data_IF_078952156576
#
_entry.id   IF_078952156576
#
_cell.length_a   1.000
_cell.length_b   1.000
_cell.length_c   1.000
_cell.angle_alpha   90.00
_cell.angle_beta   90.00
_cell.angle_gamma   90.00
#
_symmetry.space_group_name_H-M   'P 1'
#
loop_
_entity.id
_entity.type
_entity.pdbx_description
1 polymer ?
#
# COMPACT_ATOMS: atom_id res chain seq x y z
N UNK A 1 -33.31 -31.74 -31.88
CA UNK A 1 -31.39 -31.80 -31.76
C UNK A 1 -31.18 -29.82 -31.21
N UNK A 2 -31.19 -30.02 -30.07
CA UNK A 2 -30.84 -28.82 -29.46
C UNK A 2 -29.58 -29.15 -28.94
N UNK A 3 -28.47 -27.81 -28.49
CA UNK A 3 -28.78 -26.62 -28.59
C UNK A 3 -27.08 -25.99 -28.58
N UNK A 4 -26.66 -25.34 -29.43
CA UNK A 4 -24.69 -25.47 -29.49
C UNK A 4 -24.61 -23.62 -29.51
N UNK A 5 -25.09 -22.88 -28.38
CA UNK A 5 -24.37 -21.12 -28.31
C UNK A 5 -23.94 -21.64 -26.78
N UNK A 6 -22.39 -21.54 -26.33
CA UNK A 6 -22.19 -20.31 -25.65
C UNK A 6 -20.62 -20.34 -25.63
N UNK A 7 -19.89 -19.99 -26.48
CA UNK A 7 -18.25 -19.82 -26.98
C UNK A 7 -18.10 -18.50 -26.71
N UNK A 8 -17.68 -18.61 -25.35
CA UNK A 8 -17.07 -17.05 -24.66
C UNK A 8 -16.65 -16.75 -25.73
N UNK A 9 -16.66 -15.26 -26.58
CA UNK A 9 -15.86 -15.20 -27.49
C UNK A 9 -15.88 -13.83 -28.19
N UNK A 10 -15.88 -13.10 -29.16
CA UNK A 10 -16.15 -11.68 -29.56
C UNK A 10 -17.12 -11.49 -30.01
N UNK A 11 -17.87 -10.45 -29.09
CA UNK A 11 -19.02 -10.25 -29.46
C UNK A 11 -20.42 -10.80 -28.36
N UNK A 12 -19.96 -11.73 -27.51
CA UNK A 12 -21.17 -12.46 -26.79
C UNK A 12 -20.59 -11.05 -25.21
N UNK A 13 -22.39 -11.53 -24.80
CA UNK A 13 -22.38 -10.77 -23.29
C UNK A 13 -21.97 -11.77 -22.17
N UNK A 14 -20.51 -11.99 -22.19
CA UNK A 14 -20.56 -13.06 -21.32
C UNK A 14 -20.30 -12.21 -20.00
N UNK A 15 -20.35 -12.80 -18.78
CA UNK A 15 -20.19 -12.58 -17.21
C UNK A 15 -18.62 -12.47 -16.69
N UNK A 16 -18.09 -11.63 -16.14
CA UNK A 16 -17.13 -11.42 -15.64
C UNK A 16 -16.57 -12.41 -15.22
N UNK A 17 -15.16 -13.12 -15.16
CA UNK A 17 -14.10 -14.46 -14.46
C UNK A 17 -14.34 -13.97 -13.71
N UNK A 18 -13.56 -12.51 -12.79
CA UNK A 18 -13.21 -12.45 -11.75
C UNK A 18 -14.11 -12.04 -10.40
N UNK A 19 -15.76 -11.95 -11.04
CA UNK A 19 -16.44 -11.68 -9.81
C UNK A 19 -16.48 -12.80 -9.04
N UNK A 20 -16.33 -13.77 -8.87
CA UNK A 20 -16.34 -14.94 -8.35
C UNK A 20 -15.14 -14.51 -7.20
N UNK A 21 -14.09 -13.93 -7.14
CA UNK A 21 -12.96 -14.12 -6.12
C UNK A 21 -13.16 -12.63 -5.65
N UNK A 22 -14.33 -11.88 -5.66
CA UNK A 22 -14.19 -10.27 -5.59
C UNK A 22 -15.58 -10.27 -4.39
N UNK A 23 -16.80 -10.85 -5.07
CA UNK A 23 -17.96 -10.81 -4.57
C UNK A 23 -17.99 -11.71 -3.16
N UNK A 24 -16.83 -12.12 -2.88
CA UNK A 24 -16.67 -13.66 -1.56
C UNK A 24 -15.52 -12.97 -1.03
N UNK A 25 -15.08 -11.63 -1.03
CA UNK A 25 -13.99 -11.19 -0.27
C UNK A 25 -12.50 -12.03 -0.50
N UNK A 26 -12.50 -12.85 -1.30
CA UNK A 26 -11.69 -13.13 -1.54
C UNK A 26 -10.22 -12.87 -2.83
N UNK A 27 -10.67 -11.70 -3.23
CA UNK A 27 -9.42 -10.69 -3.62
C UNK A 27 -8.64 -10.24 -2.96
N UNK A 28 -7.36 -10.57 -3.83
CA UNK A 28 -6.11 -9.77 -2.60
C UNK A 28 -5.49 -8.28 -2.96
N UNK A 29 -5.66 -7.32 -2.20
CA UNK A 29 -5.12 -6.30 -2.58
C UNK A 29 -4.17 -5.97 -1.71
N UNK A 30 -3.12 -5.26 -1.72
CA UNK A 30 -2.36 -4.80 -1.39
C UNK A 30 -1.91 -4.68 0.53
N UNK A 31 -3.08 -4.43 0.49
CA UNK A 31 -3.25 -4.38 2.51
C UNK A 31 -3.64 -5.23 2.51
N UNK A 32 -3.89 -6.32 2.09
CA UNK A 32 -4.43 -7.89 2.25
C UNK A 32 -3.17 -8.69 2.82
N UNK A 33 -2.06 -8.02 2.11
CA UNK A 33 -1.14 -9.13 2.12
C UNK A 33 -0.23 -8.88 4.38
N UNK A 34 0.13 -10.09 4.26
CA UNK A 34 0.83 -10.49 5.67
C UNK A 34 1.85 -11.03 5.29
N UNK A 35 3.32 -10.33 5.70
CA UNK A 35 4.46 -11.05 5.91
C UNK A 35 5.24 -11.50 6.84
N UNK A 36 5.79 -12.44 7.31
CA UNK A 36 6.59 -12.45 8.47
C UNK A 36 7.67 -11.42 8.66
N UNK A 37 7.62 -10.59 9.64
CA UNK A 37 8.62 -9.49 10.16
C UNK A 37 8.05 -7.91 9.46
N UNK A 38 6.35 -8.29 8.90
CA UNK A 38 6.26 -6.87 8.32
C UNK A 38 5.86 -6.04 9.37
N UNK A 39 6.52 -4.44 8.99
CA UNK A 39 6.27 -3.37 9.79
C UNK A 39 5.61 -2.50 8.82
N UNK A 40 4.83 -1.51 9.94
CA UNK A 40 3.92 -0.51 9.65
C UNK A 40 4.49 0.81 9.24
N UNK A 41 4.57 1.64 8.58
CA UNK A 41 4.99 2.95 8.29
C UNK A 41 4.09 3.86 8.64
N UNK A 42 4.28 5.66 9.24
CA UNK A 42 3.70 6.54 9.13
C UNK A 42 4.06 7.53 8.86
N UNK A 43 3.56 8.65 8.01
CA UNK A 43 4.21 9.53 7.48
C UNK A 43 3.76 10.81 7.72
N UNK A 44 4.55 11.49 8.82
CA UNK A 44 4.47 12.81 8.83
C UNK A 44 4.38 13.80 7.83
N UNK A 45 3.45 14.75 7.70
CA UNK A 45 3.08 15.57 6.99
C UNK A 45 3.64 17.44 7.51
N UNK A 46 4.17 18.24 6.65
CA UNK A 46 3.80 19.38 6.72
C UNK A 46 2.46 19.47 7.16
N UNK A 47 2.38 20.65 8.23
CA UNK A 47 1.26 21.45 8.68
C UNK A 47 1.32 22.53 7.57
N UNK A 48 2.58 23.04 7.19
CA UNK A 48 2.53 24.78 6.50
C UNK A 48 2.53 24.47 5.03
N UNK A 49 1.53 24.85 4.15
CA UNK A 49 1.68 25.03 2.67
C UNK A 49 2.75 25.09 1.85
N UNK A 50 3.58 26.12 2.54
CA UNK A 50 4.75 26.68 2.13
C UNK A 50 5.78 27.07 3.55
N UNK A 51 7.23 26.06 3.60
CA UNK A 51 8.24 26.70 4.78
C UNK A 51 9.14 25.93 4.43
N UNK A 52 10.72 26.46 4.84
CA UNK A 52 11.80 25.79 4.85
C UNK A 52 11.61 25.10 6.14
N UNK A 53 12.32 23.33 6.48
CA UNK A 53 12.54 22.77 7.62
C UNK A 53 13.77 23.39 8.22
N UNK A 54 13.60 23.90 9.36
CA UNK A 54 14.69 24.43 10.30
C UNK A 54 15.35 23.59 11.03
N UNK A 55 14.35 22.47 11.53
CA UNK A 55 14.58 21.59 12.75
C UNK A 55 13.68 20.28 12.44
N UNK A 56 14.08 19.14 12.51
CA UNK A 56 13.28 17.65 13.23
C UNK A 56 13.24 17.18 14.30
N UNK A 57 12.97 17.42 15.20
CA UNK A 57 13.31 16.76 16.59
C UNK A 57 12.83 14.96 16.32
N UNK A 58 13.21 14.10 16.43
CA UNK A 58 12.52 12.85 16.76
C UNK A 58 12.85 12.24 17.96
N UNK A 59 13.40 12.70 18.91
CA UNK A 59 13.87 11.83 20.14
C UNK A 59 12.41 11.17 20.65
N UNK A 60 11.49 11.86 20.56
CA UNK A 60 10.26 11.41 21.58
C UNK A 60 9.90 10.12 20.78
N UNK A 61 9.76 10.32 19.55
CA UNK A 61 9.36 9.33 18.34
C UNK A 61 10.11 7.70 18.96
N UNK A 62 11.54 8.03 18.83
CA UNK A 62 12.67 7.30 18.82
C UNK A 62 12.49 6.08 20.00
N UNK A 63 12.47 7.16 20.87
CA UNK A 63 12.01 5.58 22.03
C UNK A 63 10.83 5.33 22.61
N UNK A 64 9.59 5.49 22.10
CA UNK A 64 8.71 4.86 21.66
C UNK A 64 8.70 3.36 21.93
N UNK A 65 7.98 2.62 22.45
CA UNK A 65 7.80 1.06 22.09
C UNK A 65 7.45 0.52 20.78
N UNK A 66 8.27 -0.60 20.23
CA UNK A 66 7.27 -0.77 18.75
C UNK A 66 7.96 0.22 17.76
N UNK A 67 8.18 1.28 17.64
CA UNK A 67 9.13 2.28 17.20
C UNK A 67 10.69 1.68 16.29
N UNK A 68 10.62 1.45 15.05
CA UNK A 68 11.69 0.48 14.72
C UNK A 68 12.63 1.38 13.88
N UNK A 69 12.06 2.67 13.36
CA UNK A 69 13.29 4.22 12.77
C UNK A 69 12.45 5.30 12.89
N UNK A 70 12.83 6.09 13.43
CA UNK A 70 12.46 7.03 12.80
C UNK A 70 13.24 8.29 11.43
N UNK A 71 12.35 8.20 10.10
CA UNK A 71 13.36 8.36 9.01
C UNK A 71 12.91 9.98 8.99
N UNK A 72 14.38 10.69 8.77
CA UNK A 72 14.37 11.77 8.28
C UNK A 72 14.82 11.86 6.95
N UNK A 73 15.33 13.35 6.38
CA UNK A 73 16.13 13.97 5.41
C UNK A 73 17.48 13.43 5.39
N UNK A 74 17.79 13.56 6.61
CA UNK A 74 19.51 13.57 7.00
C UNK A 74 19.75 12.08 7.39
N UNK A 75 18.59 11.41 7.91
CA UNK A 75 19.01 9.68 7.66
C UNK A 75 19.32 9.51 6.01
N UNK A 76 18.36 9.64 5.16
CA UNK A 76 18.34 9.27 3.86
C UNK A 76 19.99 10.07 3.07
N UNK A 77 20.09 11.33 3.23
CA UNK A 77 21.40 11.74 2.90
C UNK A 77 22.44 10.49 3.63
N UNK A 78 22.55 10.22 4.28
CA UNK A 78 23.91 9.65 5.18
C UNK A 78 23.93 8.03 4.87
N UNK A 79 22.90 7.86 3.91
CA UNK A 79 22.78 6.94 2.92
C UNK A 79 22.81 6.89 1.69
N UNK A 80 23.01 7.97 1.36
CA UNK A 80 23.25 8.29 -0.16
C UNK A 80 21.83 7.76 -0.91
N UNK A 81 20.56 8.47 -0.09
CA UNK A 81 18.60 7.95 -0.74
C UNK A 81 18.16 9.31 -1.04
N UNK A 82 19.33 10.74 -1.19
CA UNK A 82 18.03 11.90 -0.94
C UNK A 82 18.97 12.51 -2.37
#
# INVERSE_FOLDING_TARGET
MATEIAHGGIGASVKRKEDPRFIRGKGTYIDDVVLPGMLYMKILRSPHAHAKILSINADAASVLPGVVAVVTGELMAAHNLA
#
